data_IF_331375880701
#
_entry.id   IF_331375880701
#
_cell.length_a   1.000
_cell.length_b   1.000
_cell.length_c   1.000
_cell.angle_alpha   90.00
_cell.angle_beta   90.00
_cell.angle_gamma   90.00
#
_symmetry.space_group_name_H-M   'P 1'
#
loop_
_entity.id
_entity.type
_entity.pdbx_description
1 polymer ?
#
# COMPACT_ATOMS: atom_id res chain seq x y z
N UNK A 1 -46.06 15.26 27.84
CA UNK A 1 -45.37 16.08 27.81
C UNK A 1 -43.78 15.24 27.74
N UNK A 2 -43.58 15.04 26.26
CA UNK A 2 -42.05 14.04 26.29
C UNK A 2 -40.86 15.12 26.64
N UNK A 3 -40.47 14.54 27.71
CA UNK A 3 -38.92 15.16 27.83
C UNK A 3 -37.88 14.65 26.52
N UNK A 4 -37.38 15.93 26.09
CA UNK A 4 -36.70 15.72 25.54
C UNK A 4 -35.36 15.98 26.43
N UNK A 5 -34.74 15.11 26.16
CA UNK A 5 -33.59 14.77 27.25
C UNK A 5 -32.64 15.15 25.99
N UNK A 6 -32.11 15.79 25.82
CA UNK A 6 -30.50 16.45 24.65
C UNK A 6 -29.67 15.72 25.41
N UNK A 7 -29.46 14.56 24.50
CA UNK A 7 -28.44 14.70 24.67
C UNK A 7 -26.71 14.81 24.25
N UNK A 8 -25.72 14.47 24.89
CA UNK A 8 -24.63 15.28 24.87
C UNK A 8 -24.13 15.09 23.89
N UNK A 9 -23.97 15.86 22.26
CA UNK A 9 -23.36 15.96 21.10
C UNK A 9 -22.45 14.77 21.25
N UNK A 10 -22.75 13.45 20.07
CA UNK A 10 -22.53 12.52 19.42
C UNK A 10 -20.88 12.74 19.30
N UNK A 11 -19.82 12.00 19.81
CA UNK A 11 -18.56 11.93 19.05
C UNK A 11 -19.00 11.39 17.46
N UNK A 12 -17.97 11.96 16.79
CA UNK A 12 -18.35 11.95 15.41
C UNK A 12 -17.78 10.80 14.72
N UNK A 13 -17.31 10.00 15.91
CA UNK A 13 -16.81 8.05 15.86
C UNK A 13 -17.23 7.12 15.70
N UNK A 14 -17.95 6.96 14.40
CA UNK A 14 -18.46 5.66 13.99
C UNK A 14 -17.66 4.37 14.03
N UNK A 15 -17.67 3.20 14.43
CA UNK A 15 -17.30 2.13 14.71
C UNK A 15 -18.21 0.84 13.26
N UNK A 16 -16.97 1.10 13.19
CA UNK A 16 -17.06 0.02 11.92
C UNK A 16 -17.45 -1.73 12.01
N UNK A 17 -18.07 -2.12 12.60
CA UNK A 17 -18.49 -3.41 12.92
C UNK A 17 -17.70 -4.77 12.64
N UNK A 18 -16.90 -4.83 11.43
CA UNK A 18 -16.44 -5.73 10.70
C UNK A 18 -15.04 -5.80 11.59
N UNK A 19 -14.14 -4.82 11.64
CA UNK A 19 -12.61 -4.68 12.83
C UNK A 19 -12.93 -2.99 12.62
N UNK A 20 -12.63 -2.68 13.68
CA UNK A 20 -12.38 -1.54 14.65
C UNK A 20 -11.75 -1.70 16.09
N UNK A 21 -11.08 -0.05 16.27
CA UNK A 21 -10.76 0.27 17.75
C UNK A 21 -11.14 1.47 18.19
N UNK A 22 -11.40 0.61 19.74
CA UNK A 22 -11.25 2.53 20.19
C UNK A 22 -10.41 2.82 21.49
N UNK A 23 -10.11 3.85 22.34
CA UNK A 23 -9.17 4.14 23.07
C UNK A 23 -8.55 2.33 23.92
N UNK A 24 -10.02 1.98 24.56
CA UNK A 24 -10.17 1.09 25.04
C UNK A 24 -10.04 -0.74 24.82
N UNK A 25 -10.47 -0.66 23.42
CA UNK A 25 -10.77 -1.80 23.32
C UNK A 25 -11.12 -1.99 21.83
N UNK A 26 -10.54 -3.62 21.44
CA UNK A 26 -10.61 -3.70 19.82
C UNK A 26 -11.83 -4.25 19.59
N UNK A 27 -12.54 -4.39 18.44
CA UNK A 27 -13.57 -5.48 18.10
C UNK A 27 -13.33 -5.88 16.54
N UNK A 28 -13.88 -7.13 16.78
CA UNK A 28 -13.92 -7.86 15.44
C UNK A 28 -14.96 -8.43 14.84
N UNK A 29 -15.69 -8.21 14.28
CA UNK A 29 -17.51 -8.80 13.78
C UNK A 29 -17.13 -10.44 13.25
N UNK A 30 -17.73 -10.94 13.62
CA UNK A 30 -18.10 -12.71 13.69
C UNK A 30 -19.28 -12.87 13.40
N UNK A 31 -19.82 -13.92 12.50
CA UNK A 31 -20.84 -14.83 12.16
C UNK A 31 -21.43 -15.91 12.87
N UNK A 32 -22.39 -15.62 13.60
CA UNK A 32 -22.68 -16.85 14.81
C UNK A 32 -23.74 -17.51 14.29
N UNK A 33 -23.77 -18.81 14.11
CA UNK A 33 -25.31 -19.84 13.66
C UNK A 33 -25.85 -19.83 15.59
N UNK A 34 -27.24 -19.34 15.20
CA UNK A 34 -27.79 -20.08 16.27
C UNK A 34 -28.94 -20.92 15.65
N UNK A 35 -28.60 -21.95 16.28
CA UNK A 35 -29.48 -23.20 16.43
C UNK A 35 -31.10 -22.66 16.45
N UNK A 36 -31.93 -22.52 16.11
CA UNK A 36 -33.36 -22.32 16.52
C UNK A 36 -33.91 -24.05 16.37
N UNK A 37 -34.69 -24.52 17.00
CA UNK A 37 -35.19 -25.63 17.41
C UNK A 37 -35.99 -26.03 15.58
N UNK A 38 -35.86 -25.52 14.65
CA UNK A 38 -36.24 -25.74 13.38
C UNK A 38 -35.30 -25.14 12.02
N UNK A 39 -34.46 -24.07 12.41
CA UNK A 39 -33.91 -23.30 11.45
C UNK A 39 -32.78 -22.82 11.53
N UNK A 40 -31.71 -23.36 10.87
CA UNK A 40 -30.21 -21.92 10.93
C UNK A 40 -30.17 -20.57 10.70
N UNK A 41 -30.30 -19.50 11.47
CA UNK A 41 -30.59 -18.25 11.10
C UNK A 41 -28.96 -18.22 11.68
N UNK A 42 -28.40 -17.88 10.39
CA UNK A 42 -26.92 -16.80 10.63
C UNK A 42 -27.11 -15.23 11.42
N UNK A 43 -26.38 -15.50 12.07
CA UNK A 43 -26.74 -13.59 13.02
C UNK A 43 -25.05 -13.34 13.16
N UNK A 44 -25.03 -11.59 12.75
CA UNK A 44 -24.13 -11.00 13.19
C UNK A 44 -23.38 -10.92 14.68
N UNK A 45 -22.33 -10.51 14.98
CA UNK A 45 -21.73 -10.24 16.40
C UNK A 45 -20.40 -9.42 16.42
N UNK A 46 -20.37 -8.94 17.66
CA UNK A 46 -18.92 -8.42 17.39
C UNK A 46 -18.63 -9.23 18.69
N UNK A 47 -17.62 -9.28 18.43
CA UNK A 47 -15.98 -10.16 19.70
C UNK A 47 -15.19 -8.62 20.05
N UNK A 48 -15.33 -8.41 21.91
CA UNK A 48 -14.84 -7.69 22.00
C UNK A 48 -12.85 -8.29 22.14
N UNK A 49 -12.28 -7.32 22.64
CA UNK A 49 -10.46 -7.88 23.29
C UNK A 49 -10.89 -8.44 24.38
N UNK A 50 -11.87 -8.06 25.17
CA UNK A 50 -11.88 -9.05 26.54
C UNK A 50 -13.03 -10.15 26.42
N UNK A 51 -13.36 -10.40 25.57
CA UNK A 51 -14.06 -12.02 25.09
C UNK A 51 -15.52 -11.80 25.30
N UNK A 52 -15.90 -10.33 25.22
CA UNK A 52 -17.64 -10.57 25.31
C UNK A 52 -17.81 -10.37 24.01
N UNK A 53 -19.17 -11.37 23.80
CA UNK A 53 -19.78 -11.48 22.38
C UNK A 53 -20.89 -10.82 22.42
N UNK A 54 -21.36 -9.45 21.61
CA UNK A 54 -22.52 -8.75 21.54
C UNK A 54 -23.13 -8.85 20.30
N UNK A 55 -24.54 -9.24 20.32
CA UNK A 55 -25.30 -9.36 18.97
C UNK A 55 -25.16 -8.23 18.00
N UNK A 56 -24.98 -7.94 17.18
CA UNK A 56 -25.27 -7.04 16.04
C UNK A 56 -26.61 -6.43 15.83
N UNK A 57 -27.08 -5.70 16.81
CA UNK A 57 -28.11 -4.82 16.98
C UNK A 57 -28.25 -3.73 17.20
N UNK A 58 -28.93 -2.53 16.80
CA UNK A 58 -28.57 -1.36 17.01
C UNK A 58 -28.58 -0.98 18.86
N UNK A 59 -29.50 -1.04 19.34
CA UNK A 59 -30.17 -1.12 20.44
C UNK A 59 -28.88 -1.61 21.71
N UNK A 60 -28.53 -3.21 21.24
CA UNK A 60 -27.59 -3.94 22.64
C UNK A 60 -26.14 -2.97 22.00
N UNK A 61 -25.80 -2.61 21.22
CA UNK A 61 -24.34 -1.87 21.09
C UNK A 61 -23.87 -0.57 21.53
N UNK A 62 -25.59 -0.01 21.28
CA UNK A 62 -25.70 1.38 21.86
C UNK A 62 -25.84 1.65 23.82
N UNK A 63 -26.14 0.35 24.27
CA UNK A 63 -26.39 0.40 25.36
C UNK A 63 -24.80 0.10 26.28
N UNK A 64 -24.06 -0.78 25.38
CA UNK A 64 -22.85 -1.06 25.59
C UNK A 64 -21.72 -0.13 25.52
N UNK A 65 -22.08 0.86 24.22
CA UNK A 65 -20.28 0.95 23.40
C UNK A 65 -20.89 2.86 23.26
N UNK A 66 -22.07 3.27 23.59
CA UNK A 66 -22.40 4.59 23.19
C UNK A 66 -21.90 5.41 21.66
N UNK A 67 -21.57 4.53 20.82
CA UNK A 67 -20.56 4.81 19.63
C UNK A 67 -21.82 4.53 18.36
N UNK A 68 -21.73 4.99 17.14
CA UNK A 68 -23.20 5.24 16.41
C UNK A 68 -22.24 4.16 15.27
N UNK A 69 -23.15 3.57 14.98
CA UNK A 69 -22.65 1.71 14.14
C UNK A 69 -22.87 2.58 12.59
N UNK A 70 -21.88 2.44 11.77
CA UNK A 70 -22.66 2.51 10.34
C UNK A 70 -23.56 1.49 9.60
N UNK A 71 -24.21 2.20 9.86
CA UNK A 71 -24.97 1.51 8.52
C UNK A 71 -24.72 0.70 7.27
N UNK A 72 -24.03 0.19 7.46
CA UNK A 72 -24.23 -0.63 5.91
C UNK A 72 -24.04 -2.30 6.23
N UNK A 73 -24.65 -3.02 5.06
CA UNK A 73 -24.62 -4.24 4.94
C UNK A 73 -23.22 -4.68 4.69
N UNK A 74 -22.69 -5.27 6.11
CA UNK A 74 -21.12 -5.61 5.92
C UNK A 74 -21.16 -7.18 5.63
N UNK A 75 -20.21 -7.32 4.98
CA UNK A 75 -20.21 -8.90 4.59
C UNK A 75 -18.97 -9.38 5.63
N UNK A 76 -19.54 -10.10 6.33
CA UNK A 76 -18.28 -11.17 7.21
C UNK A 76 -18.35 -12.33 6.86
N UNK A 77 -17.17 -12.84 6.15
CA UNK A 77 -16.52 -14.16 6.10
C UNK A 77 -16.61 -14.76 7.25
N UNK A 78 -17.32 -16.25 7.41
CA UNK A 78 -17.04 -17.30 8.75
C UNK A 78 -15.04 -17.44 8.60
N UNK A 79 -14.42 -17.00 9.23
CA UNK A 79 -12.85 -17.52 9.28
C UNK A 79 -12.03 -17.54 10.25
N UNK A 80 -12.90 -17.32 11.14
CA UNK A 80 -11.96 -17.90 13.12
C UNK A 80 -13.30 -19.04 13.34
N UNK A 81 -12.69 -20.16 13.14
CA UNK A 81 -13.17 -21.18 13.75
C UNK A 81 -14.37 -20.87 15.46
N UNK A 82 -15.51 -22.05 15.47
CA UNK A 82 -16.15 -21.68 16.70
C UNK A 82 -15.49 -22.21 17.89
N UNK A 83 -14.73 -23.19 17.66
CA UNK A 83 -14.23 -23.70 19.01
C UNK A 83 -13.09 -22.56 19.65
N UNK A 84 -12.16 -22.25 18.57
CA UNK A 84 -11.27 -21.03 18.71
C UNK A 84 -12.05 -19.51 19.34
N UNK A 85 -12.77 -19.58 18.62
CA UNK A 85 -13.97 -18.15 19.53
C UNK A 85 -14.73 -18.68 20.81
N UNK A 86 -14.38 -19.91 20.86
CA UNK A 86 -15.22 -20.25 22.42
C UNK A 86 -13.68 -20.44 23.51
N UNK A 87 -13.03 -21.05 22.71
CA UNK A 87 -11.96 -21.03 23.93
C UNK A 87 -11.25 -19.59 23.66
N UNK A 88 -11.31 -18.77 23.17
CA UNK A 88 -10.75 -17.30 23.06
C UNK A 88 -11.72 -16.66 24.23
N UNK A 89 -12.77 -16.29 24.58
CA UNK A 89 -13.98 -16.39 25.02
C UNK A 89 -14.08 -16.88 26.58
N UNK A 90 -13.84 -18.27 26.53
CA UNK A 90 -12.97 -18.88 28.00
C UNK A 90 -11.74 -18.54 28.33
N UNK A 91 -11.15 -17.31 27.73
CA UNK A 91 -9.93 -17.20 28.48
C UNK A 91 -8.66 -17.72 28.36
N UNK A 92 -8.84 -18.76 27.18
CA UNK A 92 -7.43 -19.35 26.72
C UNK A 92 -6.37 -18.35 26.28
N UNK A 93 -4.86 -18.91 25.84
CA UNK A 93 -3.89 -18.05 26.17
C UNK A 93 -3.66 -18.07 24.52
N UNK A 94 -3.28 -16.88 24.05
CA UNK A 94 -3.50 -16.57 22.49
C UNK A 94 -1.97 -16.43 22.77
N UNK A 95 -1.70 -16.88 21.22
CA UNK A 95 -0.31 -16.49 20.81
C UNK A 95 0.28 -15.66 21.22
N UNK A 96 1.69 -15.15 21.34
CA UNK A 96 2.87 -14.15 21.25
C UNK A 96 3.01 -13.28 20.13
N UNK A 97 3.25 -12.00 19.90
CA UNK A 97 3.54 -11.58 18.54
C UNK A 97 4.55 -12.56 17.86
N UNK A 98 6.02 -12.89 18.63
CA UNK A 98 6.93 -14.00 18.11
C UNK A 98 6.40 -14.77 17.40
N UNK A 99 5.50 -15.68 17.88
CA UNK A 99 4.86 -16.91 18.10
C UNK A 99 4.15 -17.02 16.83
N UNK A 100 3.38 -15.96 16.51
CA UNK A 100 2.50 -15.72 15.52
C UNK A 100 2.84 -15.91 14.15
N UNK A 101 3.91 -14.63 14.25
CA UNK A 101 4.75 -14.25 13.61
C UNK A 101 5.60 -15.44 12.88
N UNK A 102 6.36 -16.62 13.66
CA UNK A 102 6.68 -17.54 12.81
C UNK A 102 5.80 -18.33 12.28
N UNK A 103 4.60 -18.88 12.74
CA UNK A 103 3.70 -19.62 12.51
C UNK A 103 3.25 -18.47 10.77
N UNK A 104 2.78 -17.94 10.59
CA UNK A 104 2.84 -17.26 9.67
C UNK A 104 4.25 -17.41 8.54
N UNK A 105 5.36 -17.20 9.16
CA UNK A 105 6.58 -17.17 7.83
C UNK A 105 7.21 -18.23 8.14
N UNK A 106 6.48 -19.36 9.04
CA UNK A 106 7.07 -21.21 8.28
C UNK A 106 5.69 -21.63 7.46
N UNK A 107 4.25 -20.91 7.65
CA UNK A 107 3.86 -21.01 6.50
C UNK A 107 3.93 -20.19 4.96
N UNK A 108 4.62 -19.09 4.86
CA UNK A 108 5.15 -18.47 3.62
C UNK A 108 6.34 -19.36 3.16
N UNK A 109 6.91 -19.69 3.33
CA UNK A 109 8.59 -20.67 3.52
C UNK A 109 7.83 -22.12 3.17
N UNK A 110 7.06 -22.64 3.67
CA UNK A 110 6.49 -23.79 2.87
C UNK A 110 5.86 -23.64 1.36
N UNK A 111 5.29 -22.54 1.34
CA UNK A 111 4.35 -22.84 0.11
C UNK A 111 5.02 -21.42 -1.16
N UNK A 112 5.99 -20.30 -0.64
CA UNK A 112 6.36 -18.95 -1.52
C UNK A 112 7.97 -19.51 -2.05
N UNK A 113 8.62 -19.39 -3.34
CA UNK A 113 9.80 -18.94 -3.35
C UNK A 113 10.37 -17.42 -3.50
N UNK A 114 10.34 -17.20 -2.36
CA UNK A 114 10.57 -15.45 -2.39
C UNK A 114 11.84 -15.07 -2.77
N UNK A 115 12.68 -14.46 -3.16
CA UNK A 115 13.94 -13.75 -3.81
C UNK A 115 14.81 -13.79 -1.92
N UNK A 116 14.62 -13.15 -1.16
CA UNK A 116 15.38 -12.45 0.06
C UNK A 116 14.59 -13.30 1.36
N UNK A 117 15.64 -13.55 2.50
CA UNK A 117 14.66 -14.16 3.63
C UNK A 117 14.08 -13.15 4.18
N UNK A 118 14.63 -11.54 4.21
CA UNK A 118 14.13 -10.81 4.53
C UNK A 118 12.25 -10.22 4.59
N UNK A 119 12.26 -10.77 3.03
CA UNK A 119 10.76 -10.98 2.40
C UNK A 119 9.83 -11.54 3.24
N UNK A 120 10.25 -12.87 3.51
CA UNK A 120 8.83 -13.70 4.09
C UNK A 120 8.71 -13.26 5.58
N UNK A 121 9.70 -12.51 6.16
CA UNK A 121 9.35 -11.58 7.56
C UNK A 121 8.99 -10.31 7.07
N UNK A 122 8.83 -9.80 6.46
CA UNK A 122 8.42 -8.36 5.61
C UNK A 122 7.02 -8.99 5.10
N UNK A 123 6.36 -10.00 4.38
CA UNK A 123 5.03 -10.24 4.23
C UNK A 123 3.94 -10.90 5.49
N UNK A 124 4.94 -11.56 6.30
CA UNK A 124 4.64 -12.29 7.51
C UNK A 124 4.03 -11.15 8.59
N UNK A 125 4.68 -10.02 8.70
CA UNK A 125 4.22 -8.54 9.38
C UNK A 125 3.22 -7.85 8.56
N UNK A 126 3.43 -7.84 7.10
CA UNK A 126 2.37 -7.58 6.44
C UNK A 126 0.86 -7.73 6.88
N UNK A 127 0.77 -9.52 6.23
CA UNK A 127 -0.59 -10.38 6.83
C UNK A 127 -0.98 -9.85 8.11
N UNK A 128 -0.31 -10.13 8.93
CA UNK A 128 -0.64 -9.71 10.48
C UNK A 128 -1.30 -8.13 10.55
N UNK A 129 -0.49 -7.42 10.18
CA UNK A 129 -1.00 -6.03 10.08
C UNK A 129 -2.26 -5.75 9.56
N UNK A 130 -2.91 -6.64 8.37
CA UNK A 130 -4.09 -6.29 7.63
C UNK A 130 -5.58 -6.91 8.57
N UNK A 131 -4.67 -7.06 10.12
CA UNK A 131 -5.81 -7.59 11.13
C UNK A 131 -5.84 -5.76 12.26
N UNK A 132 -5.10 -5.15 11.65
CA UNK A 132 -4.41 -4.18 12.41
C UNK A 132 -4.86 -2.44 11.45
N UNK A 133 -5.27 -2.81 10.59
CA UNK A 133 -5.11 -1.26 9.70
C UNK A 133 -6.01 -0.32 10.10
N UNK A 134 -7.06 -0.84 10.75
CA UNK A 134 -7.45 0.88 11.70
C UNK A 134 -6.74 1.83 12.24
N UNK A 135 -5.35 0.99 12.74
CA UNK A 135 -4.47 2.18 13.80
C UNK A 135 -3.72 2.37 13.07
N UNK A 136 -3.49 2.37 11.72
CA UNK A 136 -2.14 2.20 10.88
C UNK A 136 -2.83 4.26 9.91
N UNK A 137 -2.29 5.13 9.90
CA UNK A 137 -2.49 6.13 8.84
C UNK A 137 -2.30 5.91 7.36
N UNK A 138 -1.27 4.83 7.29
CA UNK A 138 -1.06 4.70 6.03
C UNK A 138 -0.32 3.16 5.82
N UNK A 139 -0.70 2.25 4.90
CA UNK A 139 -0.48 1.05 4.66
C UNK A 139 -0.36 0.54 3.49
N UNK A 140 1.29 -0.09 3.34
CA UNK A 140 2.04 -0.40 2.03
C UNK A 140 0.81 -1.20 0.95
N UNK A 141 1.01 -0.59 -0.31
CA UNK A 141 0.60 -1.73 -1.15
C UNK A 141 1.65 -2.74 -1.93
N UNK A 142 1.40 -4.44 -1.20
CA UNK A 142 2.30 -5.11 -1.60
C UNK A 142 1.79 -5.56 -2.86
N UNK A 143 3.15 -5.27 -3.37
CA UNK A 143 3.07 -5.68 -5.06
C UNK A 143 4.20 -6.70 -6.13
N UNK A 144 3.50 -8.51 -5.71
CA UNK A 144 4.14 -8.88 -6.65
C UNK A 144 4.52 -9.06 -8.21
N UNK A 145 5.83 -8.92 -8.45
CA UNK A 145 5.92 -8.88 -9.59
C UNK A 145 6.93 -9.19 -10.29
N UNK A 146 6.47 -10.17 -11.73
CA UNK A 146 7.17 -11.37 -12.01
C UNK A 146 7.24 -11.86 -13.61
N UNK A 147 7.47 -12.41 -13.76
CA UNK A 147 7.62 -12.89 -15.91
C UNK A 147 5.80 -13.57 -15.36
N UNK A 148 5.77 -14.58 -16.28
CA UNK A 148 4.87 -15.84 -16.74
C UNK A 148 5.45 -17.04 -16.10
N UNK A 149 4.49 -17.69 -14.84
CA UNK A 149 5.02 -19.08 -14.23
C UNK A 149 5.72 -18.81 -13.07
N UNK A 150 5.91 -17.44 -12.78
CA UNK A 150 7.08 -17.30 -11.50
C UNK A 150 6.21 -17.58 -9.87
N UNK A 151 4.75 -17.66 -10.03
CA UNK A 151 4.25 -18.08 -8.52
C UNK A 151 3.91 -16.75 -8.35
N UNK A 152 3.57 -15.62 -8.93
CA UNK A 152 2.60 -14.54 -8.50
C UNK A 152 1.41 -14.85 -7.66
N UNK A 153 0.45 -15.57 -8.64
CA UNK A 153 -0.88 -15.70 -8.47
C UNK A 153 -0.69 -16.61 -7.49
N UNK A 154 0.00 -17.48 -6.86
CA UNK A 154 0.31 -18.43 -5.70
C UNK A 154 0.77 -17.36 -4.30
N UNK A 155 1.62 -16.01 -5.01
CA UNK A 155 1.32 -15.83 -3.53
C UNK A 155 0.16 -14.72 -2.90
N UNK A 156 -0.62 -14.11 -3.88
CA UNK A 156 -1.84 -14.01 -3.77
C UNK A 156 -2.81 -14.54 -2.97
N UNK A 157 -2.79 -15.87 -3.31
CA UNK A 157 -3.69 -16.94 -3.05
C UNK A 157 -3.51 -17.02 -1.45
N UNK A 158 -1.85 -17.28 -1.20
CA UNK A 158 -1.47 -17.55 0.31
C UNK A 158 -1.70 -16.00 1.11
N UNK A 159 -1.56 -14.86 0.29
CA UNK A 159 -1.55 -13.69 1.64
C UNK A 159 -2.81 -13.75 1.68
N UNK A 160 -3.73 -13.98 0.86
CA UNK A 160 -5.17 -14.04 1.18
C UNK A 160 -5.67 -15.01 1.84
N UNK A 161 -5.33 -16.09 1.93
CA UNK A 161 -5.44 -17.02 3.04
C UNK A 161 -5.24 -16.54 4.29
N UNK A 162 -4.67 -16.33 4.43
CA UNK A 162 -3.63 -15.47 5.97
C UNK A 162 -4.48 -14.26 6.64
N UNK A 163 -4.64 -13.15 5.83
CA UNK A 163 -5.15 -11.84 6.05
C UNK A 163 -6.69 -12.08 6.22
N UNK A 164 -6.85 -10.85 6.68
CA UNK A 164 -8.14 -10.55 7.70
C UNK A 164 -8.92 -10.23 6.25
N UNK A 165 -10.34 -11.03 6.41
CA UNK A 165 -11.14 -11.51 5.06
C UNK A 165 -10.53 -11.34 3.89
N UNK A 166 -9.34 -11.89 3.43
CA UNK A 166 -8.54 -11.80 2.19
C UNK A 166 -9.76 -12.71 1.07
N UNK A 167 -9.92 -11.53 -0.12
CA UNK A 167 -10.22 -12.42 -0.99
C UNK A 167 -9.50 -11.94 -2.12
N UNK A 168 -9.78 -12.92 -3.29
CA UNK A 168 -8.56 -13.12 -4.54
C UNK A 168 -10.03 -12.15 -5.60
N UNK A 169 -9.54 -11.62 -6.25
CA UNK A 169 -10.72 -10.86 -7.83
C UNK A 169 -9.60 -11.25 -9.06
N UNK A 170 -9.89 -11.45 -10.00
CA UNK A 170 -9.22 -11.35 -11.30
C UNK A 170 -9.15 -10.13 -12.10
N UNK A 171 -10.68 -9.25 -11.36
CA UNK A 171 -11.27 -8.20 -11.64
C UNK A 171 -12.04 -7.40 -10.81
N UNK A 172 -12.02 -6.22 -10.87
CA UNK A 172 -13.15 -5.61 -10.18
C UNK A 172 -12.78 -3.84 -10.58
N UNK A 173 -14.61 -3.67 -10.32
CA UNK A 173 -14.64 -2.27 -10.29
C UNK A 173 -14.45 -1.16 -9.33
N UNK A 174 -14.42 -0.41 -9.73
CA UNK A 174 -14.12 0.83 -8.60
C UNK A 174 -15.55 1.06 -7.66
N UNK A 175 -16.77 0.61 -8.36
CA UNK A 175 -17.75 1.14 -7.26
C UNK A 175 -17.60 -0.43 -6.42
N UNK A 176 -17.50 -1.59 -7.45
CA UNK A 176 -17.60 -3.07 -6.03
C UNK A 176 -16.18 -2.97 -4.79
N UNK A 177 -15.37 -2.41 -5.37
CA UNK A 177 -14.53 -2.20 -4.51
C UNK A 177 -14.62 -1.33 -3.63
N UNK A 178 -15.45 0.00 -3.64
CA UNK A 178 -15.74 0.78 -2.24
C UNK A 178 -16.29 0.39 -1.58
N UNK A 179 -17.85 -0.95 -1.67
CA UNK A 179 -18.76 -1.24 -0.79
C UNK A 179 -17.50 -2.69 -0.52
N UNK A 180 -16.49 -3.31 -1.10
CA UNK A 180 -16.40 -4.34 -0.75
C UNK A 180 -15.15 -3.52 0.73
N UNK A 181 -14.76 -2.25 0.63
CA UNK A 181 -13.72 -2.04 1.55
C UNK A 181 -14.45 -1.51 3.00
N UNK A 182 -15.70 -1.19 2.93
CA UNK A 182 -16.76 -1.20 4.01
C UNK A 182 -16.69 -2.86 5.22
N UNK A 183 -16.19 -3.55 4.32
CA UNK A 183 -16.30 -5.29 5.02
C UNK A 183 -14.90 -5.32 5.33
N UNK A 184 -13.95 -4.42 5.55
CA UNK A 184 -12.61 -4.85 5.90
C UNK A 184 -11.95 -5.75 5.12
N UNK A 185 -12.08 -5.62 3.72
CA UNK A 185 -11.60 -7.19 3.32
C UNK A 185 -9.99 -6.50 2.68
N UNK A 186 -9.10 -7.20 2.62
CA UNK A 186 -7.76 -7.77 2.10
C UNK A 186 -7.90 -8.13 0.65
N UNK A 187 -7.89 -6.81 -0.25
CA UNK A 187 -8.12 -7.27 -1.71
C UNK A 187 -6.56 -7.95 -2.39
N UNK A 188 -6.43 -9.22 -2.83
CA UNK A 188 -6.12 -9.91 -3.67
C UNK A 188 -5.92 -10.01 -4.84
N UNK A 189 -5.66 -8.94 -5.72
CA UNK A 189 -6.04 -8.15 -7.19
C UNK A 189 -4.72 -8.92 -8.44
N UNK A 190 -5.38 -9.79 -8.96
CA UNK A 190 -4.54 -10.31 -10.24
C UNK A 190 -4.38 -9.56 -11.26
N UNK A 191 -3.46 -9.58 -12.24
CA UNK A 191 -3.22 -9.14 -13.89
C UNK A 191 -3.97 -7.90 -13.82
N UNK A 192 -4.42 -7.02 -12.95
CA UNK A 192 -4.68 -5.65 -13.24
C UNK A 192 -3.95 -4.51 -14.64
N UNK A 193 -4.95 -4.61 -15.40
CA UNK A 193 -4.81 -3.84 -16.77
C UNK A 193 -3.76 -2.51 -16.25
N UNK A 194 -4.61 -2.07 -15.87
CA UNK A 194 -4.37 -0.38 -15.32
C UNK A 194 -3.18 -0.38 -14.74
N UNK A 195 -2.17 -1.34 -13.97
CA UNK A 195 -1.26 -0.75 -13.43
C UNK A 195 -0.11 -0.71 -14.25
N UNK A 196 -0.15 -1.02 -15.94
CA UNK A 196 0.87 -0.36 -17.08
C UNK A 196 0.26 0.74 -17.27
N UNK A 197 -0.83 1.37 -17.18
CA UNK A 197 -0.78 2.75 -17.49
C UNK A 197 -0.06 3.99 -17.01
N UNK A 198 0.40 4.96 -17.43
CA UNK A 198 1.20 6.06 -16.67
C UNK A 198 -0.11 7.12 -16.13
N UNK A 199 -1.02 7.70 -16.76
CA UNK A 199 -2.30 8.77 -16.73
C UNK A 199 -3.34 7.63 -15.14
N UNK A 200 -3.72 8.54 -14.65
CA UNK A 200 -4.90 8.17 -13.03
C UNK A 200 -5.82 7.30 -14.15
N UNK A 201 -6.18 6.44 -13.45
CA UNK A 201 -7.37 5.69 -13.85
C UNK A 201 -8.84 5.70 -12.46
N UNK A 202 -9.88 5.73 -12.70
CA UNK A 202 -10.45 5.09 -10.97
C UNK A 202 -10.02 4.63 -10.77
N UNK A 203 -9.68 3.13 -10.66
CA UNK A 203 -9.17 2.26 -10.24
C UNK A 203 -8.08 2.49 -9.50
N UNK A 204 -7.07 2.58 -10.22
CA UNK A 204 -5.56 3.52 -9.20
C UNK A 204 -5.75 4.71 -8.30
N UNK A 205 -7.53 5.61 -8.29
CA UNK A 205 -7.02 6.29 -7.07
C UNK A 205 -7.92 5.97 -6.04
N UNK A 206 -8.60 4.91 -6.43
CA UNK A 206 -9.03 3.79 -5.10
C UNK A 206 -7.86 3.42 -4.45
N UNK A 207 -6.76 2.83 -5.56
CA UNK A 207 -5.75 1.97 -4.70
C UNK A 207 -4.78 3.20 -3.79
N UNK A 208 -4.96 4.43 -4.15
CA UNK A 208 -4.11 5.50 -3.93
C UNK A 208 -5.01 5.96 -2.09
N UNK A 209 -5.99 5.90 -2.30
CA UNK A 209 -7.29 6.29 -0.87
C UNK A 209 -7.19 4.88 0.08
N UNK A 210 -7.06 3.41 -0.50
CA UNK A 210 -6.67 2.24 0.07
C UNK A 210 -5.12 2.71 1.17
N UNK A 211 -4.98 2.89 0.15
CA UNK A 211 -3.26 3.17 0.64
C UNK A 211 -3.35 4.08 2.33
N UNK A 212 -3.88 5.34 1.77
CA UNK A 212 -4.21 6.42 3.05
C UNK A 212 -5.31 6.54 3.90
N UNK A 213 -6.22 5.16 3.93
CA UNK A 213 -7.23 5.26 4.10
C UNK A 213 -8.25 6.30 4.07
N UNK A 214 -8.81 7.05 2.83
CA UNK A 214 -9.23 8.15 2.57
C UNK A 214 -10.69 7.78 2.60
N UNK A 215 -11.27 9.04 2.66
CA UNK A 215 -12.65 8.88 2.27
C UNK A 215 -12.79 9.35 0.86
N UNK A 216 -14.47 8.57 0.50
CA UNK A 216 -14.47 8.84 -0.69
C UNK A 216 -16.02 9.28 -1.03
N UNK A 217 -16.23 10.33 -1.44
CA UNK A 217 -18.10 10.60 -1.88
C UNK A 217 -18.30 10.44 -2.55
N UNK A 218 -19.62 9.93 -2.86
CA UNK A 218 -19.82 9.47 -4.04
C UNK A 218 -21.71 9.78 -3.80
N UNK A 219 -22.38 10.14 -5.47
CA UNK A 219 -23.80 10.70 -5.28
C UNK A 219 -24.22 9.35 -5.45
N UNK A 220 -25.12 8.33 -5.03
CA UNK A 220 -26.12 7.59 -5.20
C UNK A 220 -27.38 7.84 -5.03
N UNK A 221 -28.75 7.18 -6.30
CA UNK A 221 -29.58 7.22 -6.46
C UNK A 221 -30.77 6.98 -5.17
N UNK A 222 -31.33 7.59 -4.88
CA UNK A 222 -32.15 7.50 -3.96
C UNK A 222 -33.85 6.83 -4.35
N UNK A 223 -34.47 5.90 -3.45
CA UNK A 223 -35.91 6.25 -4.17
C UNK A 223 -36.88 7.06 -3.74
N UNK A 224 -36.44 7.74 -3.03
CA UNK A 224 -37.10 9.16 -2.36
C UNK A 224 -37.16 10.19 -2.32
N UNK A 225 -35.46 10.61 -2.92
CA UNK A 225 -34.96 11.43 -1.95
C UNK A 225 -34.20 12.31 -3.71
N UNK A 226 -34.06 11.29 -4.47
CA UNK A 226 -33.10 11.78 -5.71
C UNK A 226 -31.62 11.12 -5.47
N UNK A 227 -30.48 12.28 -5.26
CA UNK A 227 -29.10 11.83 -5.21
C UNK A 227 -28.32 12.33 -4.17
N UNK A 228 -28.16 11.45 -3.72
CA UNK A 228 -27.86 11.59 -1.63
C UNK A 228 -26.11 11.41 -1.96
N UNK A 229 -25.10 12.21 -0.77
CA UNK A 229 -23.87 11.88 -1.23
C UNK A 229 -23.70 10.87 -0.36
N UNK A 230 -22.98 9.67 -0.37
CA UNK A 230 -22.66 8.70 0.50
C UNK A 230 -20.97 8.33 0.19
N UNK A 231 -20.49 8.35 1.68
CA UNK A 231 -19.00 8.82 2.02
C UNK A 231 -18.59 7.01 2.36
N UNK A 232 -17.44 6.76 1.76
CA UNK A 232 -17.12 5.28 2.20
C UNK A 232 -15.42 5.76 2.54
N UNK A 233 -15.54 4.65 3.51
CA UNK A 233 -14.05 5.11 4.23
C UNK A 233 -12.91 3.88 3.92
N UNK A 234 -11.83 4.18 2.41
CA UNK A 234 -11.44 2.71 2.23
C UNK A 234 -10.20 2.54 2.96
N UNK A 235 -10.42 1.70 3.94
CA UNK A 235 -9.27 1.30 5.07
C UNK A 235 -8.57 0.37 4.40
N UNK A 236 -9.18 -0.63 3.40
CA UNK A 236 -8.28 -2.23 3.09
C UNK A 236 -7.17 -2.23 2.67
N UNK A 237 -6.25 -2.95 3.16
CA UNK A 237 -4.87 -3.44 2.36
C UNK A 237 -5.25 -4.40 1.24
N UNK A 238 -4.28 -4.05 0.28
CA UNK A 238 -3.99 -4.48 -1.04
C UNK A 238 -2.82 -5.04 -1.22
N UNK A 239 -3.14 -6.60 -1.82
CA UNK A 239 -1.90 -7.20 -2.29
C UNK A 239 -2.24 -7.16 -3.77
N UNK A 240 -1.08 -7.02 -4.78
CA UNK A 240 -1.51 -6.88 -6.33
C UNK A 240 -0.65 -7.96 -7.02
N UNK A 241 -0.79 -8.50 -8.21
CA UNK A 241 0.00 -9.08 -8.83
C UNK A 241 0.27 -8.95 -10.29
N UNK A 242 1.29 -8.69 -10.89
CA UNK A 242 1.00 -8.05 -12.20
C UNK A 242 2.71 -8.42 -13.02
N UNK A 243 2.52 -8.67 -14.19
CA UNK A 243 3.83 -9.00 -15.26
C UNK A 243 4.38 -7.57 -15.45
N UNK A 244 3.62 -6.84 -15.90
CA UNK A 244 3.86 -5.05 -16.02
C UNK A 244 4.34 -4.47 -14.85
N UNK A 245 5.42 -3.80 -14.91
CA UNK A 245 5.69 -2.49 -14.02
C UNK A 245 4.94 -1.67 -13.68
N UNK A 246 4.57 -0.73 -12.59
CA UNK A 246 4.12 0.05 -12.03
C UNK A 246 4.52 1.45 -12.87
N UNK A 247 3.72 1.58 -13.45
CA UNK A 247 4.21 3.54 -14.61
C UNK A 247 3.52 4.43 -13.80
N UNK A 248 2.58 4.58 -12.72
CA UNK A 248 2.05 5.30 -12.17
C UNK A 248 2.91 5.89 -11.15
N UNK A 249 3.68 7.12 -11.12
CA UNK A 249 5.02 6.93 -9.88
C UNK A 249 3.87 7.35 -8.32
N UNK A 250 3.01 7.91 -8.54
CA UNK A 250 2.07 7.66 -7.45
C UNK A 250 1.73 6.78 -6.51
N UNK A 251 0.92 5.55 -7.40
CA UNK A 251 0.95 4.33 -7.24
C UNK A 251 2.16 3.52 -6.56
N UNK A 252 3.15 3.99 -7.57
CA UNK A 252 4.65 3.14 -7.14
C UNK A 252 5.50 3.25 -6.11
N UNK A 253 5.30 5.02 -5.56
CA UNK A 253 5.81 5.15 -4.54
C UNK A 253 4.69 4.63 -2.89
N UNK A 254 3.54 4.70 -3.09
CA UNK A 254 3.20 3.54 -1.91
C UNK A 254 2.95 1.59 -1.93
N UNK A 255 3.90 1.72 -2.85
CA UNK A 255 3.96 0.13 -3.03
C UNK A 255 5.39 -0.07 -2.54
N UNK A 256 5.07 -1.35 -1.67
CA UNK A 256 6.15 -2.86 -1.56
C UNK A 256 6.58 -3.46 -2.96
N UNK A 257 7.32 -3.73 -3.50
CA UNK A 257 7.77 -4.73 -4.85
C UNK A 257 8.26 -5.61 -4.09
N UNK A 258 7.64 -6.91 -4.39
CA UNK A 258 8.52 -8.20 -4.01
C UNK A 258 8.73 -8.39 -5.39
N UNK A 259 10.10 -9.70 -5.56
CA UNK A 259 10.31 -9.85 -6.37
C UNK A 259 10.19 -11.67 -6.79
N UNK A 260 9.14 -12.18 -7.35
CA UNK A 260 9.07 -13.87 -7.47
C UNK A 260 10.09 -14.02 -8.25
N UNK A 261 10.49 -15.73 -7.88
CA UNK A 261 11.13 -16.50 -9.34
C UNK A 261 10.30 -17.45 -9.03
N UNK A 262 10.93 -18.28 -10.18
CA UNK A 262 10.44 -19.56 -10.73
C UNK A 262 11.06 -20.52 -9.52
N UNK A 263 10.40 -21.12 -9.27
CA UNK A 263 11.51 -22.16 -8.26
C UNK A 263 10.46 -23.64 -8.47
N UNK A 264 11.30 -24.47 -9.12
CA UNK A 264 10.33 -25.90 -9.23
C UNK A 264 10.45 -26.53 -8.32
N UNK A 265 10.64 -26.26 -7.10
CA UNK A 265 10.41 -27.35 -5.80
C UNK A 265 9.27 -26.76 -5.24
N UNK A 266 8.34 -25.72 -6.00
CA UNK A 266 6.96 -25.35 -5.36
C UNK A 266 6.04 -26.36 -5.98
N UNK A 267 6.34 -26.53 -7.66
CA UNK A 267 5.60 -26.91 -8.69
C UNK A 267 4.30 -28.08 -8.39
N UNK A 268 4.85 -28.93 -7.39
CA UNK A 268 3.99 -29.75 -6.80
C UNK A 268 3.51 -29.82 -5.45
N UNK A 269 3.83 -28.84 -4.94
CA UNK A 269 2.97 -28.20 -3.70
C UNK A 269 1.67 -27.87 -4.22
N UNK A 270 0.55 -28.55 -3.71
CA UNK A 270 -0.82 -28.15 -3.69
C UNK A 270 -0.83 -27.31 -2.60
N UNK A 271 -1.67 -26.05 -2.27
CA UNK A 271 -2.02 -25.68 -1.26
C UNK A 271 -3.19 -25.71 -1.29
N UNK A 272 -3.47 -25.76 0.32
CA UNK A 272 -4.69 -26.09 1.10
C UNK A 272 -5.39 -25.26 1.21
N UNK A 273 -6.94 -25.35 1.05
CA UNK A 273 -7.95 -24.96 1.08
C UNK A 273 -7.74 -24.38 2.01
N UNK A 274 -8.77 -22.67 2.26
CA UNK A 274 -8.43 -21.47 2.94
C UNK A 274 -9.18 -22.56 3.92
N UNK A 275 -10.11 -23.30 3.89
CA UNK A 275 -10.71 -24.14 5.11
C UNK A 275 -10.38 -25.37 5.83
N UNK A 276 -9.32 -25.15 5.00
CA UNK A 276 -8.22 -26.62 5.89
C UNK A 276 -7.41 -26.16 6.88
N UNK A 277 -7.32 -27.26 7.39
CA UNK A 277 -6.81 -27.25 9.51
C UNK A 277 -5.62 -26.43 9.48
N UNK A 278 -4.48 -26.10 8.42
CA UNK A 278 -3.26 -25.67 8.81
C UNK A 278 -3.44 -24.18 8.45
N UNK A 279 -4.00 -23.22 7.32
CA UNK A 279 -4.33 -21.60 7.53
C UNK A 279 -5.55 -21.25 8.15
N UNK A 280 -6.24 -22.50 8.55
CA UNK A 280 -7.00 -22.21 9.61
C UNK A 280 -6.51 -22.05 11.05
N UNK A 281 -6.33 -22.90 11.31
CA UNK A 281 -5.33 -22.57 13.22
C UNK A 281 -4.51 -21.62 12.67
N UNK A 282 -3.70 -20.76 11.70
CA UNK A 282 -2.53 -19.88 11.52
C UNK A 282 -3.66 -18.40 12.08
N UNK A 283 -4.83 -18.63 11.55
CA UNK A 283 -5.74 -17.28 11.61
C UNK A 283 -6.34 -17.42 12.77
N UNK A 284 -6.94 -18.94 13.23
CA UNK A 284 -7.52 -18.58 14.65
C UNK A 284 -6.59 -17.88 15.59
N UNK A 285 -5.18 -17.95 15.36
CA UNK A 285 -4.45 -17.52 16.50
C UNK A 285 -4.05 -15.79 16.16
N UNK A 286 -4.17 -15.59 14.74
CA UNK A 286 -4.29 -14.13 14.15
C UNK A 286 -5.66 -13.24 15.05
N UNK A 287 -6.35 -13.71 14.84
CA UNK A 287 -7.31 -13.51 15.53
C UNK A 287 -7.63 -13.13 17.27
N UNK A 288 -7.22 -14.26 17.87
CA UNK A 288 -6.76 -13.98 19.18
C UNK A 288 -5.78 -12.98 19.63
N UNK A 289 -4.49 -13.50 18.76
CA UNK A 289 -3.42 -12.06 19.01
C UNK A 289 -3.65 -10.60 18.65
N UNK A 290 -4.24 -10.71 17.65
CA UNK A 290 -4.34 -9.22 17.73
C UNK A 290 -5.33 -8.40 18.79
N UNK A 291 -6.49 -9.16 18.84
CA UNK A 291 -7.79 -8.54 20.22
C UNK A 291 -7.02 -8.85 21.23
N UNK A 292 -5.71 -8.82 21.37
CA UNK A 292 -4.84 -8.90 23.15
C UNK A 292 -3.60 -8.22 22.54
N UNK A 293 -2.99 -7.94 21.47
CA UNK A 293 -1.73 -7.35 21.26
C UNK A 293 -1.79 -5.72 20.77
N UNK A 294 -2.84 -5.24 20.56
CA UNK A 294 -2.80 -4.22 19.37
C UNK A 294 -2.70 -2.58 20.15
N UNK A 295 -2.82 -3.04 21.72
CA UNK A 295 -2.37 -1.51 22.61
C UNK A 295 -0.80 -1.21 22.35
N UNK A 296 0.26 -2.20 22.83
CA UNK A 296 1.31 -2.37 22.47
C UNK A 296 1.92 -1.54 21.07
N UNK A 297 0.92 -2.57 20.04
CA UNK A 297 1.43 -2.32 18.70
C UNK A 297 1.25 -0.48 18.31
N UNK A 298 0.10 -0.06 18.95
CA UNK A 298 -0.84 1.64 18.50
C UNK A 298 0.69 2.20 18.81
N UNK A 299 0.77 2.02 20.58
CA UNK A 299 2.34 2.45 20.97
C UNK A 299 3.25 2.43 20.05
N UNK A 300 3.92 1.45 19.72
CA UNK A 300 5.23 1.50 18.98
C UNK A 300 4.86 2.26 17.74
N UNK A 301 3.80 1.85 16.85
CA UNK A 301 3.53 3.04 15.56
C UNK A 301 3.15 4.04 15.75
N UNK A 302 3.02 4.42 16.82
CA UNK A 302 2.90 6.12 17.48
C UNK A 302 4.25 6.85 17.37
N UNK A 303 5.12 5.94 18.17
CA UNK A 303 6.58 6.22 18.78
C UNK A 303 7.33 6.19 18.00
N UNK A 304 7.41 5.01 17.09
CA UNK A 304 8.46 4.83 16.28
C UNK A 304 9.19 5.94 15.34
N UNK A 305 10.59 5.69 15.78
CA UNK A 305 11.62 6.67 15.05
C UNK A 305 11.99 6.59 13.84
N UNK A 306 12.17 7.73 12.90
CA UNK A 306 12.25 7.86 11.49
C UNK A 306 13.58 6.99 11.39
N UNK A 307 13.81 6.78 10.19
CA UNK A 307 14.81 5.59 9.92
C UNK A 307 15.89 6.67 9.00
N UNK A 308 16.72 7.05 9.35
CA UNK A 308 17.76 7.41 8.49
C UNK A 308 18.09 6.59 7.24
N UNK A 309 17.75 7.34 5.86
CA UNK A 309 18.09 6.93 4.51
C UNK A 309 16.88 6.46 3.95
N UNK A 310 15.58 6.36 4.44
CA UNK A 310 14.14 6.52 4.20
C UNK A 310 13.78 7.70 3.77
N UNK A 311 13.14 8.11 2.94
CA UNK A 311 12.04 9.80 2.53
C UNK A 311 10.89 9.29 3.50
N UNK A 312 10.47 10.57 3.80
CA UNK A 312 8.68 10.61 4.65
C UNK A 312 8.04 9.53 4.12
N UNK A 313 7.76 9.85 2.67
CA UNK A 313 6.93 8.60 1.92
C UNK A 313 6.81 6.92 2.34
N UNK A 314 8.80 6.93 2.24
CA UNK A 314 9.22 5.75 2.32
C UNK A 314 8.32 5.00 3.75
N UNK A 315 9.43 6.19 4.46
CA UNK A 315 8.71 5.74 6.10
C UNK A 315 7.27 5.39 6.31
N UNK A 316 6.04 6.53 5.65
CA UNK A 316 4.86 6.21 5.83
C UNK A 316 4.58 4.45 5.38
N UNK A 317 5.21 4.03 4.16
CA UNK A 317 4.99 2.85 4.18
C UNK A 317 5.20 1.79 4.59
N UNK A 318 6.70 2.22 5.20
CA UNK A 318 7.38 0.77 6.01
C UNK A 318 7.37 1.10 7.48
N UNK A 319 6.78 2.07 8.28
CA UNK A 319 6.31 2.27 9.68
C UNK A 319 5.77 1.72 10.56
N UNK A 320 4.49 0.99 9.81
CA UNK A 320 3.54 -0.34 9.99
C UNK A 320 4.70 -1.71 10.34
N UNK A 321 5.16 -1.98 9.24
CA UNK A 321 5.58 -3.06 9.66
C UNK A 321 6.78 -3.17 10.48
N UNK A 322 7.70 -2.15 10.82
CA UNK A 322 9.02 -1.88 11.25
C UNK A 322 8.37 -1.88 12.67
N UNK A 323 7.38 -0.71 12.82
CA UNK A 323 6.71 -1.05 14.48
C UNK A 323 6.27 -2.52 14.97
N UNK A 324 5.47 -3.62 14.26
CA UNK A 324 5.23 -4.54 14.41
C UNK A 324 6.04 -5.47 14.26
N UNK A 325 7.67 -5.51 13.72
CA UNK A 325 8.48 -6.05 13.68
C UNK A 325 9.79 -5.95 14.81
N UNK A 326 9.68 -4.74 15.31
CA UNK A 326 10.23 -4.56 16.88
C UNK A 326 9.38 -5.16 17.83
N UNK A 327 8.41 -5.59 17.63
CA UNK A 327 7.40 -6.17 18.79
C UNK A 327 7.66 -7.61 18.31
N UNK A 328 8.29 -8.20 17.55
CA UNK A 328 8.51 -9.64 17.27
C UNK A 328 9.81 -9.64 17.78
N UNK A 329 10.86 -8.96 17.39
CA UNK A 329 12.16 -9.34 18.06
C UNK A 329 13.09 -8.47 17.18
N UNK A 330 14.38 -8.17 17.98
CA UNK A 330 14.61 -7.41 17.73
C UNK A 330 16.00 -7.43 16.37
N UNK A 331 15.88 -8.68 15.93
CA UNK A 331 16.78 -9.35 14.93
C UNK A 331 15.73 -8.84 13.44
N UNK A 332 14.57 -9.42 14.13
CA UNK A 332 13.68 -9.00 12.48
C UNK A 332 13.58 -7.52 12.46
N UNK A 333 13.35 -6.56 13.57
CA UNK A 333 13.78 -5.31 13.40
C UNK A 333 14.18 -5.15 12.33
N UNK A 334 15.50 -5.21 12.97
CA UNK A 334 17.05 -4.74 11.95
C UNK A 334 17.23 -5.64 10.63
N UNK A 335 16.62 -6.40 10.54
CA UNK A 335 17.13 -7.40 9.39
C UNK A 335 15.66 -6.81 8.13
N UNK A 336 14.24 -5.88 8.65
CA UNK A 336 13.53 -5.46 7.89
C UNK A 336 13.92 -3.84 7.41
N UNK A 337 14.49 -3.22 8.65
CA UNK A 337 15.27 -1.84 8.61
C UNK A 337 16.47 -1.95 7.25
N UNK A 338 17.07 -2.67 7.58
CA UNK A 338 18.25 -2.94 6.85
C UNK A 338 17.60 -3.44 4.89
N UNK A 339 16.57 -3.99 5.35
CA UNK A 339 15.91 -4.27 3.40
C UNK A 339 15.35 -3.03 3.34
N UNK A 340 14.80 -2.44 4.19
CA UNK A 340 13.87 -1.37 3.23
C UNK A 340 15.18 -0.12 3.02
N UNK A 341 16.16 0.25 3.56
CA UNK A 341 17.16 0.84 2.99
C UNK A 341 17.75 0.38 2.01
N UNK A 342 18.57 -0.49 1.84
CA UNK A 342 18.82 -1.20 0.59
C UNK A 342 17.63 -1.33 -0.68
N UNK A 343 16.29 -1.44 -0.49
CA UNK A 343 15.74 -1.18 -1.45
C UNK A 343 15.45 -0.04 -1.93
N UNK A 344 15.47 1.29 -0.71
CA UNK A 344 15.79 2.14 -1.54
C UNK A 344 16.78 2.70 -2.34
N UNK A 345 18.44 2.49 -1.78
CA UNK A 345 19.70 2.58 -2.69
C UNK A 345 19.49 2.25 -4.13
N UNK A 346 19.07 0.45 -3.76
CA UNK A 346 18.90 0.21 -5.19
C UNK A 346 17.93 1.32 -6.08
N UNK A 347 16.82 1.16 -5.94
CA UNK A 347 16.06 2.43 -6.24
C UNK A 347 16.74 3.78 -7.04
N UNK A 348 17.36 4.03 -5.63
CA UNK A 348 18.30 5.52 -6.66
C UNK A 348 18.76 5.02 -7.31
N UNK A 349 19.84 4.13 -7.10
CA UNK A 349 20.63 3.81 -8.15
C UNK A 349 20.30 3.68 -9.37
N UNK A 350 19.10 2.94 -9.76
CA UNK A 350 18.58 2.47 -10.85
C UNK A 350 17.62 4.02 -11.73
N UNK A 351 17.34 5.15 -10.56
CA UNK A 351 17.22 6.52 -10.83
C UNK A 351 17.96 7.23 -11.32
N UNK A 352 19.07 7.33 -11.24
CA UNK A 352 20.24 7.92 -11.74
C UNK A 352 20.85 7.39 -12.63
N UNK A 353 20.81 6.38 -13.48
CA UNK A 353 21.16 5.56 -14.07
C UNK A 353 19.99 6.03 -15.53
N UNK A 354 19.04 5.99 -15.48
CA UNK A 354 17.65 6.43 -16.09
C UNK A 354 17.49 7.45 -15.49
N UNK A 355 17.45 8.52 -15.23
CA UNK A 355 17.91 10.12 -15.09
C UNK A 355 18.28 11.07 -16.51
N UNK A 356 17.19 10.76 -17.40
CA UNK A 356 17.40 11.70 -18.92
C UNK A 356 17.95 13.09 -18.71
N UNK A 357 17.27 13.62 -17.57
CA UNK A 357 17.24 15.39 -16.90
C UNK A 357 18.67 15.53 -16.66
N UNK A 358 19.44 14.44 -15.59
CA UNK A 358 20.66 14.13 -15.06
C UNK A 358 22.11 14.52 -16.24
N UNK A 359 21.33 12.97 -16.85
CA UNK A 359 22.28 12.95 -18.61
C UNK A 359 21.99 13.87 -19.41
N UNK A 360 20.89 14.48 -19.65
CA UNK A 360 20.95 15.86 -20.43
C UNK A 360 21.80 17.35 -19.85
N UNK A 361 21.91 17.57 -18.68
CA UNK A 361 22.71 18.20 -17.91
C UNK A 361 23.51 18.25 -18.17
N UNK A 362 24.03 16.84 -18.04
CA UNK A 362 25.84 17.15 -17.72
C UNK A 362 26.30 16.67 -19.47
N UNK A 363 25.14 16.19 -20.74
CA UNK A 363 25.51 16.49 -22.08
C UNK A 363 25.95 17.99 -21.77
N UNK A 364 24.46 18.60 -21.90
CA UNK A 364 24.71 20.62 -21.74
C UNK A 364 25.94 20.86 -21.79
N UNK A 365 26.13 20.56 -20.37
CA UNK A 365 27.64 21.53 -19.70
C UNK A 365 28.70 21.15 -20.52
N UNK A 366 28.84 19.83 -20.87
CA UNK A 366 30.08 19.32 -21.38
C UNK A 366 30.06 19.65 -23.69
N UNK A 367 28.82 19.85 -23.73
CA UNK A 367 28.59 20.39 -25.17
C UNK A 367 29.48 21.98 -24.72
N UNK A 368 28.55 22.73 -24.29
CA UNK A 368 28.94 24.08 -23.85
C UNK A 368 30.71 24.61 -23.58
N UNK A 369 30.93 23.39 -22.82
CA UNK A 369 32.74 23.38 -22.52
C UNK A 369 33.39 23.26 -23.63
N UNK A 370 32.75 22.46 -24.69
CA UNK A 370 33.86 21.86 -25.88
C UNK A 370 33.72 22.84 -26.75
N UNK A 371 32.83 23.91 -26.59
CA UNK A 371 32.48 25.08 -27.08
C UNK A 371 32.92 26.54 -26.77
N UNK A 372 33.94 26.15 -25.69
CA UNK A 372 34.36 27.24 -25.29
C UNK A 372 33.85 27.95 -24.74
N UNK A 373 32.79 27.80 -24.41
CA UNK A 373 31.11 29.10 -23.52
C UNK A 373 31.43 28.54 -22.36
N UNK A 374 32.72 28.61 -21.64
CA UNK A 374 32.46 28.00 -20.02
C UNK A 374 32.98 29.28 -19.45
N UNK A 375 33.44 30.68 -19.93
CA UNK A 375 33.43 31.58 -19.21
C UNK A 375 32.08 32.82 -18.76
N UNK A 376 32.33 33.51 -18.02
CA UNK A 376 31.44 34.58 -17.85
C UNK A 376 31.04 35.67 -18.95
N UNK A 377 31.57 35.86 -20.32
CA UNK A 377 31.40 36.16 -21.34
C UNK A 377 30.59 35.45 -22.14
N UNK A 378 30.08 33.98 -21.76
CA UNK A 378 29.14 32.98 -22.62
C UNK A 378 27.50 33.20 -22.43
N UNK A 379 27.03 33.92 -21.55
CA UNK A 379 25.67 34.61 -20.67
C UNK A 379 24.93 34.97 -22.56
N UNK A 380 25.91 35.39 -23.79
CA UNK A 380 25.24 35.76 -24.63
C UNK A 380 25.49 35.05 -26.36
N UNK A 381 26.20 34.02 -26.22
CA UNK A 381 26.35 33.43 -27.21
C UNK A 381 24.94 32.30 -27.14
N UNK A 382 24.48 32.12 -28.72
CA UNK A 382 23.39 31.75 -29.15
C UNK A 382 24.07 29.74 -29.73
N UNK A 383 23.55 28.81 -28.99
CA UNK A 383 23.74 27.52 -29.81
C UNK A 383 22.68 27.01 -30.52
N UNK A 384 22.61 26.29 -32.01
CA UNK A 384 21.97 25.63 -32.90
C UNK A 384 21.42 24.85 -31.95
N UNK A 385 19.78 24.83 -31.77
CA UNK A 385 18.93 23.62 -31.15
C UNK A 385 19.36 22.43 -31.92
N UNK A 386 19.61 22.54 -33.30
CA UNK A 386 19.48 21.60 -34.08
C UNK A 386 20.53 20.61 -33.65
N UNK A 387 22.19 21.39 -34.11
CA UNK A 387 23.14 20.88 -33.79
C UNK A 387 23.23 20.01 -32.08
N UNK A 388 22.29 20.51 -31.40
CA UNK A 388 22.35 20.11 -29.95
C UNK A 388 21.60 18.88 -30.05
N UNK A 389 20.30 18.98 -30.62
CA UNK A 389 19.40 17.99 -30.75
C UNK A 389 20.34 16.75 -31.63
N UNK A 390 20.89 16.49 -32.53
CA UNK A 390 22.00 15.67 -33.09
C UNK A 390 22.96 15.35 -32.68
N UNK A 391 23.76 15.96 -31.51
CA UNK A 391 24.73 15.78 -31.19
C UNK A 391 24.20 14.41 -29.93
N UNK A 392 23.14 14.97 -28.86
CA UNK A 392 22.51 14.16 -28.11
C UNK A 392 21.84 13.03 -28.96
N UNK A 393 21.36 12.87 -30.03
CA UNK A 393 21.24 11.63 -30.80
C UNK A 393 22.12 10.85 -30.95
N UNK A 394 23.14 11.42 -31.59
CA UNK A 394 24.32 10.06 -31.39
C UNK A 394 24.78 10.05 -30.33
N UNK A 395 24.94 10.52 -29.14
CA UNK A 395 25.27 9.90 -27.83
C UNK A 395 24.74 8.76 -27.34
N UNK A 396 23.30 8.85 -27.52
CA UNK A 396 22.49 7.93 -26.91
C UNK A 396 21.40 6.68 -28.18
N UNK A 397 22.63 6.85 -29.37
CA UNK A 397 22.57 5.80 -30.32
C UNK A 397 20.92 5.98 -31.18
N UNK A 398 19.92 6.75 -30.68
CA UNK A 398 18.91 7.02 -31.38
C UNK A 398 18.41 8.31 -32.14
N UNK A 399 17.50 7.88 -33.23
CA UNK A 399 16.93 9.31 -33.39
C UNK A 399 16.57 10.11 -32.90
N UNK A 400 16.35 11.21 -32.16
CA UNK A 400 15.43 11.87 -31.36
C UNK A 400 14.86 12.93 -32.32
N UNK A 401 13.45 12.81 -31.69
CA UNK A 401 12.57 14.14 -32.91
C UNK A 401 13.07 15.30 -32.18
N UNK A 402 13.44 16.23 -32.85
CA UNK A 402 13.93 17.58 -32.74
C UNK A 402 12.86 18.41 -31.41
N UNK A 403 11.74 18.44 -31.99
CA UNK A 403 10.81 18.99 -30.86
C UNK A 403 10.66 18.03 -29.83
N UNK A 404 10.81 17.52 -29.40
CA UNK A 404 10.80 16.09 -28.16
C UNK A 404 12.17 17.03 -27.19
N UNK A 405 13.23 17.06 -27.68
CA UNK A 405 14.80 17.46 -27.23
C UNK A 405 14.37 18.72 -27.02
N UNK A 406 13.54 19.82 -27.78
CA UNK A 406 13.33 21.26 -27.28
C UNK A 406 12.50 21.37 -26.10
N UNK A 407 11.46 20.22 -26.05
CA UNK A 407 10.61 20.34 -24.82
C UNK A 407 11.60 19.75 -23.54
N UNK A 408 12.34 18.94 -23.37
CA UNK A 408 13.77 18.09 -22.57
C UNK A 408 14.13 19.49 -22.36
N UNK A 409 14.91 19.88 -22.92
CA UNK A 409 15.78 21.03 -22.75
C UNK A 409 14.87 22.42 -21.47
N UNK A 410 13.89 22.86 -22.53
CA UNK A 410 12.85 23.91 -21.76
C UNK A 410 12.46 23.38 -20.40
N UNK A 411 11.80 22.17 -19.77
CA UNK A 411 11.86 21.70 -18.81
C UNK A 411 12.95 21.80 -17.53
N UNK A 412 14.17 22.10 -18.14
CA UNK A 412 15.48 22.04 -17.34
C UNK A 412 14.88 23.13 -16.75
N UNK A 413 14.36 24.37 -17.47
CA UNK A 413 14.75 26.28 -17.01
C UNK A 413 16.34 26.29 -17.28
N UNK A 414 16.71 25.64 -17.87
CA UNK A 414 18.16 26.51 -18.09
C UNK A 414 18.65 27.45 -18.89
N UNK A 415 17.68 27.84 -19.73
CA UNK A 415 17.41 28.75 -20.77
C UNK A 415 17.54 29.82 -20.14
N UNK A 416 18.28 31.24 -20.60
CA UNK A 416 18.15 32.33 -20.26
C UNK A 416 17.25 33.21 -21.49
N UNK A 417 17.76 32.91 -22.91
CA UNK A 417 16.93 33.55 -23.80
C UNK A 417 16.61 32.55 -25.15
N UNK A 418 15.92 32.54 -26.05
CA UNK A 418 15.87 32.21 -27.44
C UNK A 418 15.52 32.81 -28.58
N UNK A 419 17.06 32.75 -29.03
CA UNK A 419 16.98 33.60 -30.76
C UNK A 419 16.65 32.83 -32.12
N UNK A 420 16.44 33.56 -32.65
CA UNK A 420 15.72 32.79 -34.03
C UNK A 420 16.62 34.01 -35.30
N UNK A 421 17.45 33.61 -35.74
CA UNK A 421 18.26 33.59 -36.84
C UNK A 421 17.93 32.88 -38.28
N UNK A 422 17.46 33.84 -39.30
CA UNK A 422 16.67 33.12 -40.68
C UNK A 422 16.10 31.75 -40.58
N UNK A 423 15.26 32.20 -39.45
CA UNK A 423 13.83 30.27 -39.56
C UNK A 423 14.91 29.33 -38.39
N UNK A 424 16.23 29.35 -37.90
CA UNK A 424 16.86 28.53 -37.21
C UNK A 424 16.21 29.27 -35.89
N UNK A 425 16.15 28.23 -35.03
CA UNK A 425 16.46 28.61 -33.25
C UNK A 425 17.37 28.14 -32.71
N UNK A 426 17.85 28.79 -31.63
CA UNK A 426 19.31 29.06 -30.78
C UNK A 426 18.68 28.72 -29.70
N UNK A 427 19.19 28.05 -28.65
CA UNK A 427 18.85 28.50 -27.24
C UNK A 427 20.60 29.43 -26.69
N UNK A 428 19.68 30.25 -25.94
CA UNK A 428 21.29 30.99 -25.12
C UNK A 428 21.14 30.26 -23.29
N UNK A 429 21.95 29.77 -22.90
CA UNK A 429 22.22 29.08 -21.59
C UNK A 429 22.52 29.77 -20.83
N UNK A 430 21.74 29.76 -19.12
CA UNK A 430 21.95 30.25 -17.93
C UNK A 430 22.86 29.44 -17.82
N UNK A 431 24.52 29.27 -17.88
CA UNK A 431 25.53 28.52 -16.89
C UNK A 431 25.62 28.20 -15.74
N UNK A 432 25.46 29.03 -14.53
CA UNK A 432 25.29 28.93 -12.99
C UNK A 432 23.98 28.21 -13.27
N UNK A 433 23.26 28.04 -13.64
CA UNK A 433 21.85 27.79 -13.04
C UNK A 433 22.14 26.21 -13.19
N UNK A 434 22.53 25.79 -15.12
CA UNK A 434 23.44 24.28 -14.86
C UNK A 434 23.84 23.66 -13.74
N UNK A 435 25.03 24.17 -13.71
CA UNK A 435 25.72 23.86 -12.83
C UNK A 435 25.11 24.25 -10.64
N UNK A 436 24.56 24.88 -10.46
CA UNK A 436 23.59 24.65 -9.43
C UNK A 436 22.29 23.35 -9.50
N UNK A 437 21.80 23.36 -10.94
CA UNK A 437 21.11 21.95 -10.75
C UNK A 437 22.02 20.81 -11.04
N UNK A 438 22.91 20.54 -11.11
CA UNK A 438 23.95 19.25 -11.44
C UNK A 438 24.52 19.02 -9.68
N UNK A 439 24.80 20.08 -9.22
CA UNK A 439 25.20 20.45 -7.31
C UNK A 439 24.18 19.90 -6.37
N UNK A 440 22.65 20.31 -6.78
CA UNK A 440 21.78 19.94 -5.99
C UNK A 440 21.03 18.80 -5.96
N UNK A 441 21.43 17.76 -7.51
CA UNK A 441 21.13 16.55 -7.83
C UNK A 441 22.28 15.90 -7.23
N UNK A 442 23.29 16.69 -6.92
CA UNK A 442 24.50 15.77 -6.35
C UNK A 442 24.24 15.75 -4.98
N UNK A 443 23.40 17.03 -4.11
CA UNK A 443 23.69 16.63 -2.70
C UNK A 443 22.28 15.90 -2.85
N UNK A 444 21.30 15.74 -3.40
CA UNK A 444 20.03 14.83 -3.05
C UNK A 444 19.85 13.05 -3.38
N UNK A 445 21.16 13.11 -3.51
CA UNK A 445 21.96 11.33 -4.09
C UNK A 445 22.78 10.95 -2.80
#
# INVERSE_FOLDING_TARGET
MVNDTISPAYSSERINPVLDFTEDTAFVGVNIQRETSKTFTGQTAVITGDGRLIPWNEEDFYENYILPVINSPVFIEPRWSHESISAFRGGAQCPDTTEIHQRVRAYLQKYLGLRHSAEYDLVAVWIMGTYLKPLFKCYPILFFNAPYESGKSRCLEVVGQLSLNGKWFGEITPAAFRRYAESKITFCLDELKDVGLKNDSPLISILLNAYNGAEVAISEPTRKSGWLPVIFKITSPVAMGNIQEIKNEALKSRTIQIRTEYNPSYKNINLPGVRQNEPAQIRDGLYGWFLRNWKPIRECYQTYPEIPGLSAREMDSYKPLLAMASLVNPETARLLTDYAVAVREEKNLVKKATDDRLDLLMFLKRELEARGLDGDCAQQQAVSNRELADAWGRKNSQRINYKRFIGMVSELHVISDLKDYHGSKYFVFNRPEIDRQLQLMATKS
#
